data_IF_455225166167
#
_entry.id   IF_455225166167
#
_cell.length_a   1.000
_cell.length_b   1.000
_cell.length_c   1.000
_cell.angle_alpha   90.00
_cell.angle_beta   90.00
_cell.angle_gamma   90.00
#
_symmetry.space_group_name_H-M   'P 1'
#
loop_
_entity.id
_entity.type
_entity.pdbx_description
1 polymer ?
#
# COMPACT_ATOMS: atom_id res chain seq x y z
N UNK A 1 34.07 4.07 11.37
CA UNK A 1 33.33 4.72 11.91
C UNK A 1 32.09 4.52 11.84
N UNK A 2 31.81 4.17 13.69
CA UNK A 2 30.80 3.35 14.30
C UNK A 2 29.55 4.69 14.28
N UNK A 3 28.64 4.26 13.45
CA UNK A 3 27.50 4.95 13.34
C UNK A 3 26.96 4.47 14.70
N UNK A 4 26.37 5.86 15.48
CA UNK A 4 25.52 5.58 16.52
C UNK A 4 23.91 5.97 16.19
N UNK A 5 23.29 4.79 16.20
CA UNK A 5 21.86 4.73 16.70
C UNK A 5 21.55 5.21 17.44
N UNK A 6 20.86 6.66 17.29
CA UNK A 6 20.07 7.26 18.67
C UNK A 6 19.10 6.16 18.56
N UNK A 7 18.77 5.65 19.73
CA UNK A 7 17.66 5.04 20.19
C UNK A 7 17.12 6.05 20.88
N UNK A 8 16.03 6.42 20.06
CA UNK A 8 15.04 7.09 20.21
C UNK A 8 14.13 6.92 21.34
N UNK A 9 14.25 7.26 22.73
CA UNK A 9 13.73 7.00 23.83
C UNK A 9 12.37 7.27 23.72
N UNK A 10 11.13 5.94 23.27
CA UNK A 10 9.59 7.00 23.49
C UNK A 10 9.30 6.92 25.32
N UNK A 11 9.01 8.19 25.20
CA UNK A 11 8.48 8.30 26.57
C UNK A 11 6.85 8.00 26.24
N UNK A 12 6.65 6.80 27.30
CA UNK A 12 5.24 6.23 27.61
C UNK A 12 5.00 7.63 28.32
N UNK A 13 3.89 8.35 27.46
CA UNK A 13 2.94 9.71 27.70
C UNK A 13 2.03 8.35 28.55
N UNK A 14 2.03 8.29 29.92
CA UNK A 14 0.92 7.68 30.71
C UNK A 14 0.03 8.65 30.87
N UNK A 15 -0.96 9.02 30.21
CA UNK A 15 -2.29 10.01 30.84
C UNK A 15 -2.75 9.42 32.00
N UNK A 16 -1.97 9.92 32.96
CA UNK A 16 -2.69 9.59 34.39
C UNK A 16 -3.59 10.70 34.32
N UNK A 17 -5.12 10.63 33.86
CA UNK A 17 -6.08 11.39 34.38
C UNK A 17 -6.99 10.34 35.59
N UNK A 18 -6.72 11.58 36.51
CA UNK A 18 -7.32 11.22 38.47
C UNK A 18 -8.46 10.48 38.07
N UNK A 19 -8.69 9.06 38.51
CA UNK A 19 -10.18 8.14 38.76
C UNK A 19 -11.37 9.19 38.79
N UNK A 20 -12.42 9.29 37.48
CA UNK A 20 -13.59 9.29 37.68
C UNK A 20 -14.39 8.28 36.73
N UNK A 21 -14.21 7.57 36.36
CA UNK A 21 -15.35 6.75 35.56
C UNK A 21 -15.29 6.84 34.08
N UNK A 22 -13.88 7.09 33.33
CA UNK A 22 -13.86 7.77 32.03
C UNK A 22 -14.16 6.62 31.37
N UNK A 23 -14.83 6.66 30.25
CA UNK A 23 -15.02 5.66 29.27
C UNK A 23 -14.02 6.16 28.67
N UNK A 24 -13.25 4.76 28.26
CA UNK A 24 -12.18 4.81 27.20
C UNK A 24 -12.52 3.56 26.13
N UNK A 25 -11.61 4.03 25.18
CA UNK A 25 -11.32 3.39 23.48
C UNK A 25 -9.56 3.09 23.33
N UNK A 26 -9.57 1.94 22.87
CA UNK A 26 -8.16 1.67 22.68
C UNK A 26 -7.94 2.21 21.11
N UNK A 27 -6.71 2.66 20.83
CA UNK A 27 -6.27 3.70 19.68
C UNK A 27 -5.03 3.58 19.58
N UNK A 28 -4.66 3.16 18.24
CA UNK A 28 -3.26 3.06 17.20
C UNK A 28 -3.18 4.00 16.80
N UNK A 29 -2.40 5.05 16.40
CA UNK A 29 -1.84 6.04 15.31
C UNK A 29 -0.56 5.62 14.54
N UNK A 30 -1.09 5.41 13.06
CA UNK A 30 -0.44 5.39 12.33
C UNK A 30 0.14 6.54 11.33
N UNK A 31 1.24 7.44 11.13
CA UNK A 31 1.88 8.36 10.36
C UNK A 31 2.20 7.69 9.13
N UNK A 32 0.95 8.32 8.05
CA UNK A 32 1.56 7.77 6.47
C UNK A 32 1.28 8.70 5.74
N UNK A 33 1.27 9.94 6.25
CA UNK A 33 1.28 10.99 5.37
C UNK A 33 2.69 11.22 5.03
N UNK A 34 3.18 11.09 3.31
CA UNK A 34 3.82 11.18 2.95
C UNK A 34 5.39 12.96 2.77
N UNK A 35 3.95 13.74 2.97
CA UNK A 35 4.45 15.21 2.63
C UNK A 35 5.77 15.49 3.39
N UNK A 36 6.93 15.89 2.73
CA UNK A 36 8.18 16.55 3.45
C UNK A 36 7.79 17.85 4.85
N UNK A 37 6.65 18.60 3.97
CA UNK A 37 5.92 19.31 5.51
C UNK A 37 5.61 18.80 6.56
N UNK A 38 5.26 17.55 6.58
CA UNK A 38 4.56 16.82 7.80
C UNK A 38 5.75 15.75 8.33
N UNK A 39 6.98 15.17 7.59
CA UNK A 39 7.65 14.18 7.86
C UNK A 39 7.61 13.89 8.93
N UNK A 40 8.08 15.18 10.34
CA UNK A 40 7.94 14.82 11.38
C UNK A 40 6.69 15.88 11.82
N UNK A 41 5.78 15.33 13.15
CA UNK A 41 4.73 16.28 13.33
C UNK A 41 4.38 15.69 15.03
N UNK A 42 4.07 16.80 15.70
CA UNK A 42 3.37 16.41 16.85
C UNK A 42 1.80 16.56 16.63
N UNK A 43 2.07 15.52 17.96
CA UNK A 43 0.08 15.03 17.80
C UNK A 43 -0.62 15.65 19.30
N UNK A 44 -1.38 16.56 19.20
CA UNK A 44 -2.30 17.05 20.70
C UNK A 44 -3.48 16.26 20.68
N UNK A 45 -3.99 15.92 21.85
CA UNK A 45 -5.10 15.58 22.30
C UNK A 45 -5.67 16.99 22.80
N UNK A 46 -6.70 17.52 22.67
CA UNK A 46 -7.18 18.93 23.10
C UNK A 46 -6.10 19.75 23.65
N UNK A 47 -5.93 20.16 24.46
CA UNK A 47 -4.37 21.04 25.18
C UNK A 47 -3.12 20.30 25.29
N UNK A 48 -3.30 18.61 25.28
CA UNK A 48 -2.09 18.28 26.03
C UNK A 48 -1.50 17.39 24.75
N UNK A 49 0.13 17.41 24.47
CA UNK A 49 0.84 17.35 23.95
C UNK A 49 0.74 15.32 23.81
N UNK A 50 -0.12 14.66 23.23
CA UNK A 50 0.46 13.23 23.53
C UNK A 50 1.67 12.49 22.42
N UNK A 51 2.01 12.83 21.64
CA UNK A 51 2.88 12.22 20.92
C UNK A 51 4.32 13.20 20.42
N UNK A 52 5.46 13.46 20.80
CA UNK A 52 6.30 14.34 20.48
C UNK A 52 7.68 14.04 19.46
N UNK A 53 7.44 14.91 18.37
CA UNK A 53 8.25 14.65 17.21
C UNK A 53 8.30 13.05 16.69
N UNK A 54 6.38 13.05 16.32
CA UNK A 54 5.96 11.64 15.82
C UNK A 54 6.52 11.42 13.98
N UNK A 55 7.60 10.64 13.73
CA UNK A 55 7.83 10.75 12.35
C UNK A 55 6.97 9.61 11.29
N UNK A 56 7.41 10.00 9.80
CA UNK A 56 6.47 9.38 9.20
C UNK A 56 7.01 8.09 8.27
N UNK A 57 5.85 7.42 8.15
CA UNK A 57 6.09 5.54 8.76
C UNK A 57 6.82 5.32 10.30
N UNK A 58 5.71 5.45 11.14
CA UNK A 58 5.46 5.40 12.58
C UNK A 58 4.55 4.99 12.97
N UNK A 59 4.36 3.94 14.18
CA UNK A 59 3.30 4.22 14.57
C UNK A 59 3.01 4.42 16.46
N UNK A 60 2.01 4.54 16.66
CA UNK A 60 1.81 4.51 18.22
C UNK A 60 1.71 3.32 18.60
N UNK A 61 2.16 2.66 19.97
CA UNK A 61 1.60 1.62 20.72
C UNK A 61 -0.19 1.84 20.66
N UNK A 62 -1.09 0.90 21.34
CA UNK A 62 -2.05 1.22 20.94
C UNK A 62 -2.38 1.67 22.51
N UNK A 63 -3.35 2.88 23.19
CA UNK A 63 -3.16 3.52 24.06
C UNK A 63 -4.32 3.56 24.28
N UNK A 64 -5.18 4.20 25.65
CA UNK A 64 -6.17 4.85 25.85
C UNK A 64 -6.73 6.41 25.86
N UNK A 65 -8.02 6.12 25.13
CA UNK A 65 -8.42 7.73 24.63
C UNK A 65 -9.39 7.64 25.49
N UNK A 66 -9.91 9.01 25.54
CA UNK A 66 -11.26 9.20 25.80
C UNK A 66 -12.55 8.70 24.87
N UNK A 67 -13.76 8.60 25.34
CA UNK A 67 -15.03 7.82 24.77
C UNK A 67 -15.78 8.36 25.63
N UNK A 68 -17.06 8.35 24.95
CA UNK A 68 -18.46 9.05 25.10
C UNK A 68 -18.32 10.34 25.15
N UNK A 69 -17.26 11.14 24.89
CA UNK A 69 -16.99 12.46 25.15
C UNK A 69 -16.09 13.02 23.82
N UNK A 70 -16.70 14.04 23.36
CA UNK A 70 -15.97 14.99 21.84
C UNK A 70 -14.66 15.30 22.16
N UNK A 71 -13.35 15.11 22.16
CA UNK A 71 -12.13 15.82 21.95
C UNK A 71 -11.39 15.95 20.79
N UNK A 72 -10.51 16.90 20.31
CA UNK A 72 -10.07 17.11 19.27
C UNK A 72 -8.48 16.60 19.31
N UNK A 73 -8.23 16.25 17.98
CA UNK A 73 -6.64 15.49 18.33
C UNK A 73 -6.09 17.00 16.89
N UNK A 74 -5.29 17.18 17.45
CA UNK A 74 -4.52 18.17 16.73
C UNK A 74 -2.79 17.60 15.70
N UNK A 75 -2.56 18.02 14.55
CA UNK A 75 -1.22 17.65 14.31
C UNK A 75 -0.87 19.21 14.28
N UNK A 76 0.60 19.42 14.27
CA UNK A 76 1.34 20.54 14.24
C UNK A 76 2.74 20.33 14.16
N UNK A 77 3.55 21.35 13.36
CA UNK A 77 4.72 20.98 13.22
C UNK A 77 5.71 20.42 14.35
N UNK A 78 7.02 20.14 14.38
CA UNK A 78 7.61 19.07 14.94
C UNK A 78 8.62 20.32 16.26
N UNK A 79 8.26 21.49 15.60
CA UNK A 79 8.40 23.09 16.41
C UNK A 79 7.31 23.48 17.23
N UNK A 80 6.48 22.81 17.03
CA UNK A 80 5.25 23.66 17.71
C UNK A 80 5.68 23.98 19.21
N UNK A 81 4.31 24.46 19.55
CA UNK A 81 4.72 25.39 21.32
C UNK A 81 3.79 25.10 22.40
N UNK A 82 2.86 24.66 21.21
CA UNK A 82 1.63 24.24 21.82
C UNK A 82 0.33 24.09 20.86
N UNK A 83 -0.96 23.50 21.54
CA UNK A 83 -1.84 22.50 20.45
C UNK A 83 -2.35 23.91 18.97
N UNK A 84 -2.45 25.09 19.97
CA UNK A 84 -2.22 26.63 19.42
C UNK A 84 -1.79 26.31 17.95
N UNK A 85 -0.53 25.58 17.69
CA UNK A 85 0.58 25.62 16.39
C UNK A 85 -0.48 24.54 15.31
N UNK A 86 -1.35 24.03 15.62
CA UNK A 86 -2.00 22.91 14.67
C UNK A 86 -2.03 23.64 13.23
N UNK A 87 -1.51 22.77 12.23
CA UNK A 87 -1.77 22.86 11.05
C UNK A 87 -3.19 21.97 10.34
N UNK A 88 -3.40 20.78 11.47
CA UNK A 88 -4.49 20.51 11.32
C UNK A 88 -5.35 20.03 12.71
N UNK A 89 -6.89 19.63 12.62
CA UNK A 89 -7.65 19.85 13.42
C UNK A 89 -8.50 18.91 13.09
N UNK A 90 -9.24 17.60 13.81
CA UNK A 90 -10.34 16.99 13.93
C UNK A 90 -11.26 16.74 15.12
N UNK A 91 -12.41 16.61 14.99
CA UNK A 91 -12.92 16.43 16.26
C UNK A 91 -13.57 15.10 16.38
N UNK A 92 -12.92 14.27 17.28
CA UNK A 92 -13.42 13.01 17.72
C UNK A 92 -14.31 12.26 18.91
N UNK A 93 -15.19 11.58 18.68
CA UNK A 93 -16.00 11.32 19.62
C UNK A 93 -16.21 9.43 19.52
N UNK A 94 -15.57 9.06 20.41
CA UNK A 94 -14.87 7.18 20.34
C UNK A 94 -16.06 6.89 21.12
N UNK A 95 -16.44 5.57 20.57
CA UNK A 95 -17.48 4.58 21.44
C UNK A 95 -16.70 4.03 22.78
N UNK A 96 -17.16 3.79 23.74
CA UNK A 96 -16.79 3.12 24.87
C UNK A 96 -15.97 1.59 24.78
N UNK A 97 -15.29 1.00 25.45
CA UNK A 97 -14.78 -0.10 25.06
C UNK A 97 -14.73 -0.83 23.23
N UNK A 98 -14.69 -0.01 22.60
CA UNK A 98 -14.25 -0.01 20.91
C UNK A 98 -12.42 0.23 20.99
N UNK A 99 -11.70 -0.81 20.02
CA UNK A 99 -10.54 -0.49 19.45
C UNK A 99 -10.50 0.35 18.13
N UNK A 100 -9.66 1.11 17.75
CA UNK A 100 -9.54 1.92 16.33
C UNK A 100 -8.25 2.10 16.16
N UNK A 101 -7.81 2.02 14.52
CA UNK A 101 -6.77 2.17 14.27
C UNK A 101 -7.32 3.79 13.14
N UNK A 102 -6.40 4.52 13.70
CA UNK A 102 -6.25 5.65 12.82
C UNK A 102 -4.84 6.18 11.77
N UNK A 103 -5.05 6.50 10.65
CA UNK A 103 -3.61 6.85 9.96
C UNK A 103 -4.01 7.84 9.63
N UNK A 104 -2.78 8.76 9.67
CA UNK A 104 -2.88 10.00 8.94
C UNK A 104 -1.79 9.54 7.25
N UNK A 105 -2.53 10.58 6.89
CA UNK A 105 -2.94 10.18 5.30
C UNK A 105 -3.01 11.89 4.51
N UNK A 106 -2.55 11.76 2.97
CA UNK A 106 -3.15 12.64 2.74
C UNK A 106 -1.95 14.23 2.37
N UNK A 107 -1.80 15.14 1.64
CA UNK A 107 -1.09 16.28 1.64
C UNK A 107 -1.56 17.95 2.25
N UNK A 108 -0.29 18.13 2.85
CA UNK A 108 -0.60 19.30 3.85
C UNK A 108 -0.21 20.65 2.78
N UNK A 109 0.91 20.23 1.94
CA UNK A 109 1.50 21.52 1.24
C UNK A 109 0.72 22.08 -0.09
N UNK A 110 0.40 23.50 -0.06
CA UNK A 110 -0.04 23.89 -0.97
C UNK A 110 0.52 23.68 -2.80
N UNK A 111 1.36 23.02 -2.91
CA UNK A 111 2.18 22.94 -4.02
C UNK A 111 3.02 21.56 -4.17
N UNK A 112 3.45 21.24 -5.23
CA UNK A 112 4.95 20.25 -5.09
C UNK A 112 4.01 18.69 -5.07
N UNK A 113 2.68 18.23 -5.02
CA UNK A 113 2.29 16.86 -4.94
C UNK A 113 0.99 16.94 -6.16
N UNK A 114 1.44 15.72 -6.90
CA UNK A 114 0.08 15.50 -8.13
C UNK A 114 0.17 14.14 -7.91
N UNK A 115 -1.34 13.66 -8.00
CA UNK A 115 -2.26 14.17 -6.66
C UNK A 115 -2.04 14.83 -5.16
N UNK A 116 -2.73 16.10 -5.04
CA UNK A 116 -2.82 16.43 -4.03
C UNK A 116 -3.85 16.56 -3.24
N UNK A 117 -4.34 14.85 -2.82
CA UNK A 117 -5.64 14.97 -1.69
C UNK A 117 -5.00 15.56 -0.56
N UNK A 118 -6.04 16.55 -0.01
CA UNK A 118 -6.14 16.73 1.62
C UNK A 118 -5.67 16.06 2.40
N UNK A 119 -4.85 16.45 3.46
CA UNK A 119 -4.50 15.52 4.68
C UNK A 119 -5.92 15.36 5.79
N UNK A 120 -5.72 13.77 5.92
CA UNK A 120 -6.84 13.77 6.50
C UNK A 120 -6.12 12.56 7.43
N UNK A 121 -7.18 12.29 8.65
CA UNK A 121 -7.24 10.83 9.26
C UNK A 121 -8.32 10.37 9.42
N UNK A 122 -7.73 8.99 8.64
CA UNK A 122 -8.43 7.72 8.21
C UNK A 122 -8.93 6.56 9.73
N UNK A 123 -10.03 6.82 9.84
CA UNK A 123 -10.50 5.79 10.87
C UNK A 123 -11.09 4.42 10.75
N UNK A 124 -10.24 3.73 11.01
CA UNK A 124 -10.91 1.91 10.73
C UNK A 124 -11.62 1.33 12.30
N UNK A 125 -12.81 1.36 12.77
CA UNK A 125 -13.69 1.55 14.07
C UNK A 125 -12.86 -0.19 14.10
N UNK A 126 -13.13 -1.31 14.97
CA UNK A 126 -12.96 -2.41 15.23
C UNK A 126 -11.50 -2.99 15.40
N UNK A 127 -10.30 -2.22 15.34
CA UNK A 127 -9.12 -2.32 15.60
C UNK A 127 -8.87 -3.83 16.12
N UNK A 128 -7.78 -4.04 15.89
CA UNK A 128 -7.19 -5.66 17.13
C UNK A 128 -5.95 -5.49 17.23
N UNK A 129 -5.58 -5.97 18.31
CA UNK A 129 -4.27 -5.66 19.19
C UNK A 129 -3.53 -7.23 19.52
N UNK A 130 -4.37 -8.23 18.86
CA UNK A 130 -3.70 -9.33 18.65
C UNK A 130 -4.99 -10.64 17.59
N UNK A 131 -4.09 -11.27 17.00
CA UNK A 131 -5.23 -12.07 16.33
C UNK A 131 -6.70 -12.72 17.15
N UNK A 132 -8.06 -12.69 16.17
CA UNK A 132 -8.81 -13.32 16.82
C UNK A 132 -9.08 -15.04 17.08
N UNK A 133 -7.52 -15.74 16.42
CA UNK A 133 -7.56 -17.21 16.31
C UNK A 133 -6.18 -17.37 16.51
N UNK A 134 -5.93 -18.78 17.38
CA UNK A 134 -4.82 -18.49 18.26
C UNK A 134 -4.19 -19.56 16.87
N UNK A 135 -2.46 -18.77 16.32
CA UNK A 135 -1.97 -20.14 15.55
C UNK A 135 -1.85 -18.72 14.23
N UNK A 136 -3.13 -17.60 13.98
CA UNK A 136 -3.16 -16.57 13.22
C UNK A 136 -2.20 -15.62 12.87
N UNK A 137 -2.29 -14.37 11.81
CA UNK A 137 -1.73 -13.44 12.28
C UNK A 137 -3.10 -12.58 11.61
N UNK A 138 -3.62 -11.76 12.14
CA UNK A 138 -4.59 -10.70 11.45
C UNK A 138 -4.11 -9.48 10.73
N UNK A 139 -4.59 -9.29 9.69
CA UNK A 139 -3.74 -8.20 8.60
C UNK A 139 -5.31 -7.30 8.49
N UNK A 140 -5.21 -6.12 8.77
CA UNK A 140 -5.71 -5.11 8.13
C UNK A 140 -5.29 -4.65 7.18
N UNK A 141 -5.56 -3.97 5.90
CA UNK A 141 -4.56 -3.39 4.85
C UNK A 141 -5.58 -2.03 4.73
N UNK A 142 -4.50 -0.54 4.54
CA UNK A 142 -4.80 0.35 4.38
C UNK A 142 -4.20 0.91 2.94
N UNK A 143 -5.30 1.22 1.94
CA UNK A 143 -4.36 2.66 0.96
C UNK A 143 -4.42 3.78 0.71
N UNK A 144 -3.46 3.68 1.23
CA UNK A 144 -2.67 5.46 1.96
C UNK A 144 -1.39 5.89 0.93
N UNK A 145 -1.30 5.13 -0.28
CA UNK A 145 -0.38 6.31 -1.54
C UNK A 145 -1.20 6.67 -1.94
N UNK A 146 -0.83 8.20 -2.20
CA UNK A 146 -1.93 9.49 -3.26
C UNK A 146 -1.74 9.27 -4.17
N UNK A 147 -0.71 8.84 -4.82
CA UNK A 147 -0.86 8.71 -6.34
C UNK A 147 -0.56 7.23 -7.22
N UNK A 148 -1.38 6.30 -6.19
CA UNK A 148 -1.24 5.07 -6.89
C UNK A 148 -2.55 5.21 -7.35
N UNK A 149 -2.89 4.24 -8.66
CA UNK A 149 -4.23 4.18 -9.23
C UNK A 149 -5.33 3.46 -7.96
N UNK A 150 -6.32 2.89 -8.55
CA UNK A 150 -6.60 1.85 -8.07
C UNK A 150 -6.34 0.42 -8.52
N UNK A 151 -6.00 -0.46 -7.55
CA UNK A 151 -5.49 -1.44 -7.62
C UNK A 151 -6.22 -2.94 -7.23
N UNK A 152 -5.77 -4.06 -7.91
CA UNK A 152 -6.16 -5.49 -7.38
C UNK A 152 -5.06 -5.92 -6.34
N UNK A 153 -5.26 -6.67 -5.20
CA UNK A 153 -4.29 -7.69 -4.52
C UNK A 153 -4.72 -8.88 -4.79
N UNK A 154 -3.79 -9.59 -5.64
CA UNK A 154 -3.56 -11.32 -5.47
C UNK A 154 -2.68 -12.11 -4.56
N UNK A 155 -3.06 -12.69 -3.62
CA UNK A 155 -2.02 -13.59 -3.49
C UNK A 155 -1.74 -14.80 -4.10
N UNK A 156 -0.97 -14.76 -4.56
CA UNK A 156 -0.09 -15.74 -5.13
C UNK A 156 0.65 -17.16 -4.76
N UNK A 157 0.99 -17.29 -3.23
CA UNK A 157 1.51 -17.97 -2.93
C UNK A 157 1.19 -19.60 -2.30
N UNK A 158 -0.15 -19.28 -1.76
CA UNK A 158 -1.17 -20.34 -0.64
C UNK A 158 -2.27 -20.45 -1.48
N UNK A 159 -3.20 -18.64 -1.70
CA UNK A 159 -4.56 -18.60 -1.76
C UNK A 159 -5.07 -18.59 -3.52
N UNK A 160 -3.37 -18.42 -4.16
CA UNK A 160 -3.96 -18.19 -5.24
C UNK A 160 -5.04 -17.80 -6.29
N UNK A 161 -6.01 -16.34 -5.25
CA UNK A 161 -6.99 -15.36 -4.99
C UNK A 161 -6.48 -13.92 -5.08
N UNK A 162 -7.90 -13.87 -5.67
CA UNK A 162 -7.73 -11.70 -5.32
C UNK A 162 -8.50 -11.61 -4.22
N UNK A 163 -7.55 -10.71 -3.32
CA UNK A 163 -8.20 -10.48 -1.98
C UNK A 163 -8.41 -9.37 -1.74
N UNK A 164 -8.22 -8.13 -2.14
CA UNK A 164 -8.74 -6.91 -2.56
C UNK A 164 -8.80 -6.84 -3.75
N UNK A 165 -9.91 -6.49 -4.18
CA UNK A 165 -10.15 -6.19 -5.55
C UNK A 165 -10.91 -4.52 -6.00
N UNK A 166 -10.81 -3.39 -6.86
CA UNK A 166 -10.88 -1.95 -6.70
C UNK A 166 -10.28 -0.97 -5.55
N UNK A 167 -9.64 -1.56 -5.06
CA UNK A 167 -8.89 -1.25 -4.07
C UNK A 167 -7.74 0.40 -4.25
N UNK A 168 -8.35 1.17 -3.64
CA UNK A 168 -8.11 3.28 -3.93
C UNK A 168 -7.72 4.14 -2.84
N UNK A 169 -6.89 4.66 -3.16
CA UNK A 169 -6.63 5.85 -2.09
C UNK A 169 -7.90 5.99 -1.13
N UNK A 170 -7.53 5.74 0.58
CA UNK A 170 -8.16 5.59 1.64
C UNK A 170 -9.47 4.78 1.91
N UNK A 171 -9.52 3.54 0.83
CA UNK A 171 -9.80 2.29 1.15
C UNK A 171 -9.33 1.66 2.48
N UNK A 172 -10.12 0.93 3.27
CA UNK A 172 -9.45 -0.20 4.52
C UNK A 172 -10.05 -1.83 3.93
N UNK A 173 -9.45 -2.36 4.41
CA UNK A 173 -10.48 -3.80 4.08
C UNK A 173 -11.19 -3.81 4.74
N UNK A 174 -11.83 -4.36 4.10
CA UNK A 174 -13.48 -4.31 4.89
C UNK A 174 -13.55 -5.25 6.61
N UNK A 175 -12.61 -5.84 6.27
CA UNK A 175 -12.26 -6.60 8.14
C UNK A 175 -10.56 -7.07 7.65
N UNK A 176 -10.10 -7.33 9.12
CA UNK A 176 -9.16 -7.80 9.24
C UNK A 176 -8.90 -9.43 8.42
N UNK A 177 -7.84 -9.56 7.43
CA UNK A 177 -7.64 -11.13 6.86
C UNK A 177 -7.11 -12.31 8.01
N UNK A 178 -7.29 -13.29 8.35
CA UNK A 178 -7.41 -13.96 9.26
C UNK A 178 -6.60 -15.12 8.75
N UNK A 179 -5.02 -14.54 8.48
CA UNK A 179 -4.18 -15.80 8.14
C UNK A 179 -3.59 -16.56 8.66
N UNK A 180 -3.41 -18.09 8.24
CA UNK A 180 -2.68 -18.60 9.09
C UNK A 180 -1.05 -18.13 9.15
N UNK A 181 -0.76 -17.92 10.15
CA UNK A 181 0.84 -17.53 10.44
C UNK A 181 1.72 -18.22 9.52
N UNK A 182 2.06 -17.83 8.20
CA UNK A 182 3.12 -18.61 6.90
C UNK A 182 3.66 -17.17 6.33
N UNK A 183 4.75 -17.51 5.53
CA UNK A 183 5.05 -16.46 4.57
C UNK A 183 4.52 -16.30 2.86
N UNK A 184 4.06 -15.36 2.98
CA UNK A 184 2.74 -15.01 1.56
C UNK A 184 3.60 -13.73 0.64
N UNK A 185 2.98 -14.10 -0.25
CA UNK A 185 3.63 -13.62 -1.92
C UNK A 185 2.40 -12.79 -2.41
N UNK A 186 2.07 -11.29 -2.33
CA UNK A 186 0.87 -10.66 -2.89
C UNK A 186 1.41 -9.65 -3.79
N UNK A 187 0.41 -10.07 -4.95
CA UNK A 187 1.27 -9.33 -6.08
C UNK A 187 -0.15 -7.82 -6.63
N UNK A 188 0.56 -6.84 -6.70
CA UNK A 188 -0.12 -5.52 -6.82
C UNK A 188 -0.70 -6.02 -8.30
N UNK A 189 -1.48 -5.46 -8.42
CA UNK A 189 -2.23 -5.53 -10.47
C UNK A 189 -3.39 -4.50 -10.71
N UNK A 190 -3.05 -4.18 -11.77
CA UNK A 190 -4.07 -3.23 -12.61
C UNK A 190 -5.65 -4.05 -12.15
N UNK A 191 -6.44 -3.06 -12.25
CA UNK A 191 -8.13 -3.27 -11.44
C UNK A 191 -8.68 -4.22 -12.57
N UNK A 192 -7.66 -4.31 -13.96
CA UNK A 192 -8.71 -5.33 -14.61
C UNK A 192 -7.97 -6.84 -14.26
N UNK A 193 -6.94 -7.29 -13.27
CA UNK A 193 -6.27 -8.32 -13.50
C UNK A 193 -5.08 -8.56 -14.60
N UNK A 194 -4.99 -7.12 -15.56
CA UNK A 194 -4.10 -7.79 -16.48
C UNK A 194 -2.88 -7.88 -16.10
N UNK A 195 -2.67 -7.17 -15.67
CA UNK A 195 -0.92 -6.62 -15.16
C UNK A 195 -0.36 -6.82 -14.06
N UNK A 196 0.47 -7.55 -13.51
CA UNK A 196 1.10 -7.55 -12.15
C UNK A 196 1.97 -6.09 -12.32
N UNK A 197 1.57 -4.96 -11.38
CA UNK A 197 2.77 -4.31 -11.39
C UNK A 197 3.71 -4.17 -10.30
N UNK A 198 3.70 -4.91 -9.39
CA UNK A 198 4.61 -4.92 -8.15
C UNK A 198 4.24 -6.23 -7.30
N UNK A 199 5.26 -6.68 -7.02
CA UNK A 199 5.23 -8.13 -6.03
C UNK A 199 5.64 -7.65 -4.69
N UNK A 200 5.19 -8.48 -3.83
CA UNK A 200 6.06 -8.12 -2.08
C UNK A 200 5.37 -9.23 -1.23
N UNK A 201 6.84 -9.78 -0.76
CA UNK A 201 6.70 -10.80 0.35
C UNK A 201 6.07 -10.26 1.54
N UNK A 202 5.01 -11.32 2.27
CA UNK A 202 4.64 -10.65 3.85
C UNK A 202 4.91 -11.67 4.83
N UNK A 203 6.36 -11.89 4.85
CA UNK A 203 7.39 -12.73 5.74
C UNK A 203 6.71 -13.08 7.32
N UNK A 204 5.27 -13.56 7.55
CA UNK A 204 4.70 -13.06 8.84
C UNK A 204 5.39 -14.55 9.68
N UNK A 205 5.47 -15.57 8.88
CA UNK A 205 6.08 -16.59 10.11
C UNK A 205 7.57 -16.24 10.51
N UNK A 206 8.61 -15.82 8.88
CA UNK A 206 9.74 -14.96 9.04
C UNK A 206 10.10 -14.16 10.15
N UNK A 207 8.48 -13.14 10.53
CA UNK A 207 8.74 -12.13 11.50
C UNK A 207 8.33 -12.67 12.28
N UNK A 208 8.16 -13.95 12.87
CA UNK A 208 7.35 -14.40 13.92
C UNK A 208 6.09 -13.76 15.02
N UNK A 209 5.17 -13.42 13.77
CA UNK A 209 3.88 -12.83 14.02
C UNK A 209 2.67 -13.49 14.56
N UNK A 210 3.22 -14.35 14.89
CA UNK A 210 2.07 -15.92 15.50
C UNK A 210 1.33 -15.00 16.59
N UNK A 211 -0.39 -15.40 16.65
CA UNK A 211 -0.96 -14.64 17.23
C UNK A 211 -1.15 -12.91 17.31
N UNK A 212 -0.76 -12.35 16.41
CA UNK A 212 -0.48 -10.61 16.47
C UNK A 212 -1.41 -10.58 15.62
N UNK A 213 -1.98 -9.25 15.62
CA UNK A 213 -2.86 -8.35 14.61
C UNK A 213 -1.84 -7.42 14.29
N UNK A 214 -1.94 -6.84 12.76
CA UNK A 214 -1.62 -5.75 12.14
C UNK A 214 -1.99 -4.97 11.18
N UNK A 215 -1.54 -3.57 10.78
CA UNK A 215 -1.91 -2.86 9.91
C UNK A 215 -1.09 -2.66 8.84
N UNK A 216 -1.03 -3.20 7.40
CA UNK A 216 -0.24 -3.07 6.26
C UNK A 216 -0.84 -1.81 5.39
N UNK A 217 -0.06 -0.78 5.51
CA UNK A 217 -0.45 0.32 4.82
C UNK A 217 0.20 0.29 3.83
N UNK A 218 -0.28 1.11 1.91
CA UNK A 218 0.64 1.35 1.14
C UNK A 218 1.15 2.91 1.45
N UNK A 219 2.28 3.08 1.43
CA UNK A 219 3.34 4.54 1.87
C UNK A 219 4.24 5.17 0.97
N UNK A 220 3.92 6.10 1.03
CA UNK A 220 4.91 6.81 -0.33
C UNK A 220 4.13 7.25 -1.21
N UNK A 221 4.65 7.35 -2.80
CA UNK A 221 4.40 8.05 -3.94
C UNK A 221 5.06 7.26 -4.77
N UNK A 222 4.05 6.90 -5.82
CA UNK A 222 4.38 5.48 -6.85
C UNK A 222 5.15 6.67 -7.95
N UNK A 223 4.95 7.83 -8.18
CA UNK A 223 5.94 8.85 -8.84
C UNK A 223 6.31 9.91 -7.73
N UNK A 224 7.38 9.63 -7.12
CA UNK A 224 8.05 10.64 -6.52
C UNK A 224 8.67 11.61 -7.40
N UNK A 225 8.89 12.12 -8.76
CA UNK A 225 9.35 13.24 -9.26
C UNK A 225 8.04 13.97 -9.14
N UNK A 226 6.87 13.37 -9.73
CA UNK A 226 5.84 14.46 -9.45
C UNK A 226 5.54 14.77 -7.85
N UNK A 227 5.84 14.48 -6.79
CA UNK A 227 5.61 14.10 -5.48
C UNK A 227 7.00 15.08 -4.53
N UNK A 228 7.41 16.00 -5.34
CA UNK A 228 8.36 16.64 -4.55
C UNK A 228 9.85 15.56 -4.01
N UNK A 229 9.76 14.56 -4.91
CA UNK A 229 11.09 13.79 -4.96
C UNK A 229 10.78 12.88 -3.30
N UNK A 230 9.33 13.17 -2.72
CA UNK A 230 9.39 12.79 -1.73
C UNK A 230 9.93 11.00 -1.49
N UNK A 231 9.31 10.15 -0.34
CA UNK A 231 9.38 8.92 0.02
C UNK A 231 8.69 8.20 -1.31
N UNK A 232 10.02 7.32 -1.57
CA UNK A 232 9.37 5.81 -2.83
C UNK A 232 8.02 4.90 -2.26
N UNK A 233 7.28 4.74 -3.11
CA UNK A 233 6.33 3.67 -2.79
C UNK A 233 6.87 2.62 -1.64
N UNK A 234 6.03 1.88 -1.11
CA UNK A 234 5.92 0.50 -0.52
C UNK A 234 4.83 0.05 0.45
N UNK A 235 5.30 -1.35 0.62
CA UNK A 235 4.66 -1.84 1.52
C UNK A 235 4.58 -1.58 3.41
N UNK A 236 3.77 -1.09 4.11
CA UNK A 236 4.80 -0.99 5.48
C UNK A 236 3.60 -1.51 6.74
N UNK A 237 4.41 -1.95 7.49
CA UNK A 237 3.51 -3.35 8.83
C UNK A 237 3.54 -2.15 10.09
N UNK A 238 2.17 -1.74 10.35
CA UNK A 238 2.04 -1.18 11.56
C UNK A 238 2.14 -2.47 12.54
N UNK A 239 2.89 -2.81 13.68
CA UNK A 239 2.68 -3.50 14.65
C UNK A 239 2.11 -3.06 15.62
N UNK A 240 1.03 -3.98 16.83
CA UNK A 240 0.47 -3.56 17.97
C UNK A 240 1.17 -2.03 19.01
N UNK A 241 2.45 -2.88 19.18
CA UNK A 241 3.22 -2.49 19.91
C UNK A 241 4.01 -0.78 19.76
N UNK A 242 3.84 -0.40 18.50
CA UNK A 242 4.16 0.83 17.77
C UNK A 242 5.77 0.73 17.20
N UNK A 243 6.22 1.80 17.34
CA UNK A 243 7.71 2.19 16.49
C UNK A 243 7.32 2.31 15.30
N UNK A 244 8.76 2.08 14.19
CA UNK A 244 8.79 2.05 12.88
C UNK A 244 7.98 1.26 12.42
N UNK A 245 7.39 1.37 11.27
CA UNK A 245 6.68 0.63 10.44
C UNK A 245 7.74 -0.60 9.64
N UNK A 246 7.58 -1.53 9.60
CA UNK A 246 8.23 -2.64 8.81
C UNK A 246 8.12 -2.62 8.01
N UNK A 247 9.31 -2.27 6.52
CA UNK A 247 8.88 -2.75 5.16
C UNK A 247 9.00 -4.18 5.11
N UNK A 248 8.07 -4.50 4.38
CA UNK A 248 7.79 -5.64 3.73
C UNK A 248 8.35 -5.41 2.49
N UNK A 249 9.35 -7.10 1.95
CA UNK A 249 10.12 -6.83 0.87
C UNK A 249 9.47 -7.30 -0.33
N UNK A 250 10.34 -6.55 -1.60
CA UNK A 250 9.68 -6.74 -2.74
C UNK A 250 9.86 -8.30 -3.25
N UNK A 251 9.34 -8.66 -4.48
CA UNK A 251 9.08 -9.86 -4.53
C UNK A 251 9.60 -10.32 -6.24
N UNK A 252 10.10 -11.21 -6.68
CA UNK A 252 9.87 -11.04 -8.25
C UNK A 252 8.64 -11.08 -8.62
N UNK A 253 8.35 -10.36 -10.04
CA UNK A 253 7.29 -10.36 -10.99
C UNK A 253 7.75 -11.81 -11.40
N UNK A 254 6.79 -12.84 -11.69
CA UNK A 254 6.90 -13.74 -12.70
C UNK A 254 6.80 -13.63 -13.92
N UNK A 255 7.54 -14.60 -14.94
CA UNK A 255 7.85 -14.24 -16.06
C UNK A 255 7.71 -15.56 -17.16
N UNK A 256 7.58 -15.69 -18.58
CA UNK A 256 7.67 -16.68 -19.10
C UNK A 256 8.33 -16.36 -20.03
N UNK A 257 9.06 -16.80 -21.24
CA UNK A 257 10.02 -17.08 -22.41
C UNK A 257 8.95 -17.40 -23.41
N UNK A 258 8.58 -16.24 -24.21
CA UNK A 258 8.01 -16.38 -25.55
C UNK A 258 8.82 -16.65 -26.64
N UNK A 259 8.93 -17.15 -28.04
CA UNK A 259 9.54 -17.04 -29.24
C UNK A 259 7.90 -17.08 -30.18
N UNK A 260 7.65 -15.97 -30.81
CA UNK A 260 6.75 -15.60 -32.26
C UNK A 260 7.42 -16.28 -33.47
N UNK A 261 6.44 -16.79 -34.12
CA UNK A 261 7.24 -17.26 -35.15
C UNK A 261 6.13 -17.45 -36.04
N UNK A 262 6.54 -16.27 -37.29
CA UNK A 262 5.60 -15.69 -38.47
C UNK A 262 5.59 -16.46 -39.48
N UNK A 263 4.45 -17.70 -39.54
CA UNK A 263 4.18 -18.70 -40.70
C UNK A 263 2.93 -18.29 -41.23
N UNK A 264 2.08 -17.48 -41.35
CA UNK A 264 1.08 -16.71 -42.43
C UNK A 264 1.92 -16.67 -43.87
N UNK A 265 1.38 -17.51 -44.91
CA UNK A 265 1.76 -17.09 -46.61
C UNK A 265 0.83 -16.38 -46.93
N UNK A 266 0.02 -15.87 -46.30
CA UNK A 266 -0.64 -15.23 -46.93
C UNK A 266 -0.15 -13.48 -47.17
N UNK A 267 -0.63 -13.32 -48.94
CA UNK A 267 0.29 -12.15 -49.15
C UNK A 267 0.18 -10.79 -48.29
N UNK A 268 -1.79 -10.86 -47.99
CA UNK A 268 -1.78 -8.83 -47.33
C UNK A 268 -1.06 -9.54 -45.81
N UNK A 269 -0.53 -10.72 -45.52
CA UNK A 269 0.13 -10.58 -43.91
C UNK A 269 1.85 -10.67 -44.46
N UNK A 270 2.25 -10.28 -45.47
CA UNK A 270 3.78 -10.50 -45.56
C UNK A 270 4.40 -9.82 -44.65
N UNK A 271 3.99 -8.59 -43.93
CA UNK A 271 4.37 -8.30 -42.70
C UNK A 271 3.09 -7.98 -41.58
N UNK A 272 3.38 -7.79 -40.23
CA UNK A 272 2.64 -8.04 -39.44
C UNK A 272 3.20 -7.20 -38.46
N UNK A 273 2.53 -6.33 -37.25
CA UNK A 273 2.24 -6.28 -35.94
C UNK A 273 2.30 -7.06 -35.09
N UNK A 274 3.29 -7.15 -34.26
CA UNK A 274 2.93 -8.08 -32.81
C UNK A 274 2.98 -7.38 -31.77
N UNK A 275 1.46 -7.06 -31.49
CA UNK A 275 1.23 -6.63 -30.05
C UNK A 275 0.82 -7.47 -28.65
N UNK A 276 1.62 -7.55 -27.89
CA UNK A 276 1.57 -8.01 -26.72
C UNK A 276 1.15 -7.08 -25.26
N UNK A 277 -0.12 -7.25 -24.79
CA UNK A 277 -1.51 -6.18 -24.37
C UNK A 277 -0.85 -4.88 -25.21
N UNK A 278 -0.73 -4.29 -24.42
CA UNK A 278 -0.06 -2.37 -24.65
C UNK A 278 0.84 -2.34 -25.47
N UNK A 279 1.61 -3.29 -25.66
CA UNK A 279 3.40 -2.93 -25.99
C UNK A 279 3.16 -3.50 -27.18
N UNK A 280 3.68 -2.84 -28.37
CA UNK A 280 4.24 -3.22 -29.56
C UNK A 280 5.68 -4.34 -29.26
N UNK A 281 5.37 -5.06 -29.57
CA UNK A 281 6.50 -6.49 -29.14
C UNK A 281 7.47 -6.69 -30.75
N UNK A 282 6.62 -6.65 -31.71
CA UNK A 282 7.56 -6.95 -33.10
C UNK A 282 6.64 -6.00 -34.01
N UNK A 283 7.83 -4.84 -34.90
CA UNK A 283 7.38 -4.15 -35.27
C UNK A 283 7.24 -4.44 -36.95
N UNK A 284 6.44 -4.56 -38.16
CA UNK A 284 6.92 -5.00 -39.11
C UNK A 284 7.80 -6.44 -39.43
N UNK A 285 6.52 -7.33 -38.76
CA UNK A 285 7.55 -8.57 -38.59
C UNK A 285 7.05 -9.87 -39.91
N UNK A 286 8.27 -9.77 -40.52
CA UNK A 286 8.24 -10.68 -41.76
C UNK A 286 8.20 -12.02 -42.11
N UNK A 287 7.39 -12.53 -42.61
CA UNK A 287 6.68 -14.15 -43.27
C UNK A 287 8.12 -15.23 -42.89
N UNK A 288 8.04 -16.69 -42.32
CA UNK A 288 8.91 -16.64 -42.50
C UNK A 288 10.32 -16.44 -41.48
N UNK A 289 10.05 -15.56 -40.75
CA UNK A 289 11.01 -15.60 -39.46
C UNK A 289 10.74 -15.29 -38.28
N UNK A 290 11.46 -15.72 -37.21
CA UNK A 290 11.44 -15.98 -35.71
C UNK A 290 11.75 -15.00 -34.57
N UNK A 291 11.53 -14.72 -34.17
CA UNK A 291 12.02 -13.47 -33.14
C UNK A 291 13.15 -14.47 -32.33
N UNK A 292 14.08 -13.69 -31.14
CA UNK A 292 14.49 -14.39 -30.28
C UNK A 292 13.62 -14.48 -28.74
N UNK A 293 13.98 -15.74 -28.04
CA UNK A 293 12.86 -15.47 -27.09
C UNK A 293 12.84 -14.09 -25.86
N UNK A 294 11.30 -13.65 -25.96
CA UNK A 294 11.32 -12.43 -25.18
C UNK A 294 10.94 -13.19 -23.88
N UNK A 295 10.87 -11.97 -23.07
CA UNK A 295 10.21 -11.67 -21.18
C UNK A 295 8.40 -11.96 -21.64
N UNK A 296 7.91 -12.01 -21.35
CA UNK A 296 6.18 -11.96 -21.13
C UNK A 296 6.14 -12.13 -19.46
N UNK A 297 5.12 -11.52 -19.46
CA UNK A 297 4.71 -11.40 -17.88
C UNK A 297 3.74 -12.85 -17.35
N UNK A 298 4.24 -13.91 -16.31
CA UNK A 298 3.37 -14.91 -16.51
C UNK A 298 2.42 -15.25 -14.72
N UNK A 299 1.09 -15.70 -14.63
CA UNK A 299 0.49 -15.70 -14.05
C UNK A 299 -0.73 -14.80 -14.38
N UNK A 300 -1.02 -14.05 -14.95
CA UNK A 300 -2.22 -13.09 -15.66
C UNK A 300 -2.77 -13.53 -16.65
N UNK A 301 -3.12 -13.05 -17.51
CA UNK A 301 -4.00 -13.24 -18.62
C UNK A 301 -3.10 -12.21 -20.03
N UNK A 302 -2.80 -12.81 -20.63
CA UNK A 302 -1.95 -11.93 -22.00
C UNK A 302 -2.65 -11.68 -23.53
N UNK A 303 -2.76 -10.90 -23.81
CA UNK A 303 -3.07 -10.83 -25.26
C UNK A 303 -2.02 -10.46 -26.48
N UNK A 304 -2.18 -11.52 -27.13
CA UNK A 304 -1.30 -11.34 -28.43
C UNK A 304 -2.21 -10.63 -29.77
N UNK A 305 -2.15 -9.76 -29.84
CA UNK A 305 -2.48 -8.92 -30.94
C UNK A 305 -1.65 -9.17 -32.52
N UNK A 306 -2.29 -9.68 -33.53
CA UNK A 306 -1.72 -9.64 -34.92
C UNK A 306 -2.37 -8.14 -35.56
N UNK A 307 -1.66 -6.87 -35.65
CA UNK A 307 -2.03 -6.18 -36.46
C UNK A 307 -1.61 -6.01 -37.93
N UNK A 308 -2.20 -5.23 -39.33
CA UNK A 308 -1.39 -4.57 -40.06
C UNK A 308 0.08 -4.17 -39.88
N UNK A 309 0.80 -3.97 -40.80
CA UNK A 309 2.10 -3.33 -40.29
C UNK A 309 2.07 -1.52 -40.04
N UNK A 310 0.96 -0.86 -40.41
CA UNK A 310 0.33 0.10 -40.43
C UNK A 310 0.04 0.63 -38.88
N UNK A 311 0.05 -0.41 -37.98
CA UNK A 311 -0.82 -0.08 -36.97
C UNK A 311 -0.21 0.40 -35.47
N UNK A 312 -0.52 1.26 -35.42
CA UNK A 312 -0.88 2.73 -34.23
C UNK A 312 -1.51 2.25 -32.96
N UNK A 313 -1.66 1.26 -32.62
CA UNK A 313 -2.28 0.85 -30.81
C UNK A 313 -3.01 -1.15 -31.17
N UNK A 314 -2.70 -1.38 -30.19
CA UNK A 314 -3.34 -3.04 -29.97
C UNK A 314 -4.64 -2.90 -30.84
N UNK A 315 -5.63 -2.32 -30.64
CA UNK A 315 -6.64 -2.29 -31.28
C UNK A 315 -7.16 -2.40 -32.83
N UNK A 316 -5.90 -2.01 -33.13
CA UNK A 316 -5.92 -2.24 -34.75
C UNK A 316 -5.61 -3.59 -35.33
N UNK A 317 -5.64 -4.84 -34.15
CA UNK A 317 -5.47 -5.94 -34.21
C UNK A 317 -6.60 -6.62 -34.90
N UNK A 318 -6.05 -7.62 -36.05
CA UNK A 318 -7.13 -8.34 -37.46
C UNK A 318 -7.16 -9.49 -36.27
N UNK A 319 -6.54 -9.95 -35.65
CA UNK A 319 -6.91 -11.37 -34.77
C UNK A 319 -5.92 -11.20 -33.24
N UNK A 320 -6.61 -11.52 -32.19
CA UNK A 320 -6.23 -11.53 -30.90
C UNK A 320 -6.75 -12.77 -30.08
N UNK A 321 -5.18 -13.35 -29.37
CA UNK A 321 -5.25 -14.44 -29.11
C UNK A 321 -4.75 -14.16 -27.22
N UNK A 322 -5.57 -15.05 -26.47
CA UNK A 322 -5.57 -14.59 -25.02
C UNK A 322 -4.90 -15.85 -24.45
N UNK A 323 -3.83 -15.70 -23.43
CA UNK A 323 -2.81 -16.83 -23.10
C UNK A 323 -2.74 -16.54 -21.90
N UNK A 324 -2.60 -17.47 -20.67
CA UNK A 324 -2.30 -17.67 -19.24
C UNK A 324 -1.58 -18.63 -19.48
N UNK A 325 0.15 -17.46 -19.12
CA UNK A 325 1.60 -18.39 -19.30
C UNK A 325 1.84 -18.51 -17.57
N UNK A 326 2.52 -19.97 -17.43
CA UNK A 326 3.06 -20.39 -16.63
C UNK A 326 4.31 -19.75 -16.13
N UNK A 327 5.01 -19.58 -15.31
CA UNK A 327 6.29 -18.92 -14.97
C UNK A 327 7.35 -19.96 -15.60
N UNK A 328 8.57 -19.73 -16.35
CA UNK A 328 9.29 -20.53 -17.31
C UNK A 328 10.11 -20.03 -18.02
#
# INVERSE_FOLDING_TARGET
MTTLYRTGLFASALVLGTAANAQTARVQVIHNCADAAAAVVDVYLDNTLLLDDFEFRTASPYVDAPAGVQFTVGIAPSNSTGAGDAIYTEDFTLANNETYVIVASGIISGSGYSPAPAFSLEVFATGREAASMMGNTDVLVFHGSTDAPTVDVFESAALEATVLDDFSYTDFSTDYFELPTADYVFQVRTSDNSTIVAAYGAPLATLGLQDAALVVVASGFLDPTQNSNGPAFGLWAALPSGGPLVELPSAPIPTARVQVVHNSADAAAATVDVWLNNTLLLDDFAFRTASPFVDAQAGVDLTVGIAPANSTQPSDAIAQFNYNLSEG
#
